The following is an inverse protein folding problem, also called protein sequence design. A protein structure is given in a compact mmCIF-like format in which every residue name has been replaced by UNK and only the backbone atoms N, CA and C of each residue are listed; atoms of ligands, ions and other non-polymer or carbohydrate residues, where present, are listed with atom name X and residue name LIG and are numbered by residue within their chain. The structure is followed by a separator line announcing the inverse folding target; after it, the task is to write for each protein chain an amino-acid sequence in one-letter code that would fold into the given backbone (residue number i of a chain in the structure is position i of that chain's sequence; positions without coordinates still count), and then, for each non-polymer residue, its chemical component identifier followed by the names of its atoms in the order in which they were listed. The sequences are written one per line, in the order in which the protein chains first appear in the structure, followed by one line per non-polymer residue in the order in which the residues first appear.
data_IF_768147430423
#
_entry.id   IF_768147430423
#
_cell.length_a   1.000
_cell.length_b   1.000
_cell.length_c   1.000
_cell.angle_alpha   90.00
_cell.angle_beta   90.00
_cell.angle_gamma   90.00
#
_symmetry.space_group_name_H-M   'P 1'
#
loop_
_entity.id
_entity.type
_entity.pdbx_description
1 polymer ?
#
# COMPACT_ATOMS: atom_id res chain seq x y z
N UNK A 1 27.96 40.44 -4.34
CA UNK A 1 28.54 40.20 -5.58
C UNK A 1 27.37 38.50 -6.05
N UNK A 2 26.84 39.45 -7.28
CA UNK A 2 25.46 39.01 -8.25
C UNK A 2 25.86 37.02 -8.24
N UNK A 3 24.26 36.22 -8.29
CA UNK A 3 23.90 35.62 -9.06
C UNK A 3 22.70 34.87 -8.78
N UNK A 4 21.50 35.13 -8.71
CA UNK A 4 20.66 34.66 -9.32
C UNK A 4 20.33 33.17 -9.98
N UNK A 5 19.49 32.56 -9.71
CA UNK A 5 18.24 32.52 -10.05
C UNK A 5 18.29 32.25 -11.65
N UNK A 6 17.52 31.51 -12.67
CA UNK A 6 16.34 31.27 -13.00
C UNK A 6 16.62 30.77 -14.61
N UNK A 7 15.72 29.28 -13.98
CA UNK A 7 14.74 28.71 -15.42
C UNK A 7 15.69 28.13 -16.81
N UNK A 8 14.82 26.72 -16.78
CA UNK A 8 14.31 26.06 -17.83
C UNK A 8 14.02 24.53 -17.27
N UNK A 9 12.80 24.34 -16.65
CA UNK A 9 11.39 23.91 -17.80
C UNK A 9 11.84 23.21 -18.58
N UNK A 10 11.28 21.76 -18.83
CA UNK A 10 10.84 20.98 -19.41
C UNK A 10 11.83 20.59 -20.51
N UNK A 11 12.12 19.39 -20.89
CA UNK A 11 11.40 18.49 -22.07
C UNK A 11 12.23 16.76 -21.73
N UNK A 12 11.36 16.04 -21.46
CA UNK A 12 11.65 14.64 -22.43
C UNK A 12 11.22 13.33 -21.29
N UNK A 13 10.29 13.25 -20.72
CA UNK A 13 9.72 11.53 -21.45
C UNK A 13 10.25 11.33 -22.12
N UNK A 14 10.84 9.94 -21.72
CA UNK A 14 11.24 8.49 -22.11
C UNK A 14 10.44 7.76 -21.71
N UNK A 15 9.15 7.62 -22.31
CA UNK A 15 7.91 6.47 -21.86
C UNK A 15 9.06 5.14 -22.76
N UNK A 16 9.39 4.24 -21.48
CA UNK A 16 9.04 2.99 -21.92
C UNK A 16 7.59 2.33 -22.40
N UNK A 17 7.58 2.39 -23.53
CA UNK A 17 6.52 1.87 -24.35
C UNK A 17 7.16 0.68 -24.31
N UNK A 18 6.48 -0.71 -23.53
CA UNK A 18 6.94 -1.88 -24.08
C UNK A 18 5.77 -2.08 -25.39
N UNK A 19 5.50 -1.68 -26.64
CA UNK A 19 5.22 -1.79 -27.50
C UNK A 19 5.22 -3.34 -27.81
N UNK A 20 4.40 -4.01 -27.88
CA UNK A 20 3.59 -5.33 -28.36
C UNK A 20 4.85 -5.91 -29.66
N UNK A 21 5.80 -6.13 -29.51
CA UNK A 21 6.77 -7.19 -30.26
C UNK A 21 6.07 -8.24 -30.85
N UNK A 22 4.63 -8.40 -31.87
CA UNK A 22 4.61 -9.11 -32.83
C UNK A 22 6.00 -9.47 -33.74
N UNK A 23 6.11 -10.71 -33.35
CA UNK A 23 6.58 -11.73 -34.79
C UNK A 23 7.50 -10.14 -35.68
N UNK A 24 8.34 -10.34 -36.24
CA UNK A 24 9.15 -10.29 -37.73
C UNK A 24 10.96 -10.60 -37.66
N UNK A 25 10.97 -11.98 -38.48
CA UNK A 25 12.26 -11.61 -38.08
C UNK A 25 13.27 -11.18 -39.14
N UNK A 26 13.93 -10.75 -38.29
CA UNK A 26 15.23 -9.94 -38.98
C UNK A 26 16.22 -10.53 -38.99
N UNK A 27 17.35 -10.30 -39.95
CA UNK A 27 18.64 -10.89 -40.40
C UNK A 27 19.63 -10.77 -39.67
N UNK A 28 19.79 -9.34 -38.83
CA UNK A 28 20.69 -9.14 -37.24
C UNK A 28 20.32 -9.99 -36.34
N UNK A 29 19.40 -10.39 -36.07
CA UNK A 29 19.10 -11.24 -34.79
C UNK A 29 19.95 -12.58 -35.04
N UNK A 30 20.16 -13.14 -36.50
CA UNK A 30 20.48 -14.46 -36.54
C UNK A 30 21.84 -14.31 -36.56
N UNK A 31 22.29 -13.36 -36.95
CA UNK A 31 23.75 -13.09 -36.76
C UNK A 31 24.87 -12.81 -35.35
N UNK A 32 23.63 -12.27 -34.20
CA UNK A 32 23.87 -12.23 -32.85
C UNK A 32 23.40 -13.54 -32.22
N UNK A 33 22.95 -14.51 -32.76
CA UNK A 33 22.74 -16.06 -32.27
C UNK A 33 24.04 -16.82 -32.84
N UNK A 34 24.16 -16.40 -33.94
CA UNK A 34 25.39 -17.56 -34.77
C UNK A 34 26.68 -17.26 -33.66
N UNK A 35 27.50 -15.97 -33.42
CA UNK A 35 28.12 -15.29 -33.14
C UNK A 35 28.29 -15.96 -31.40
N UNK A 36 26.96 -16.41 -30.99
CA UNK A 36 26.52 -16.70 -29.32
C UNK A 36 26.88 -18.08 -29.23
N UNK A 37 26.41 -19.37 -30.75
CA UNK A 37 26.90 -20.22 -30.65
C UNK A 37 28.02 -20.79 -30.81
N UNK A 38 28.73 -19.63 -31.44
CA UNK A 38 30.32 -20.31 -31.56
C UNK A 38 31.05 -19.84 -30.04
N UNK A 39 30.99 -18.74 -29.43
CA UNK A 39 31.96 -18.74 -28.57
C UNK A 39 31.39 -19.93 -27.83
N UNK A 40 30.35 -20.81 -27.07
CA UNK A 40 29.89 -21.56 -26.96
C UNK A 40 30.64 -23.25 -27.10
N UNK A 41 30.72 -23.35 -28.30
CA UNK A 41 31.59 -24.32 -28.74
C UNK A 41 32.56 -24.22 -28.94
N UNK A 42 33.39 -22.86 -28.88
CA UNK A 42 34.88 -22.89 -28.59
C UNK A 42 35.51 -23.35 -27.01
N UNK A 43 34.66 -22.87 -26.20
CA UNK A 43 34.65 -22.74 -24.80
C UNK A 43 34.46 -24.49 -24.21
N UNK A 44 33.49 -25.09 -24.69
CA UNK A 44 32.99 -25.61 -24.35
C UNK A 44 33.02 -26.99 -25.26
N UNK A 45 33.42 -27.82 -25.13
CA UNK A 45 33.73 -28.92 -25.62
C UNK A 45 31.99 -29.86 -25.86
N UNK A 46 31.51 -30.49 -27.18
CA UNK A 46 30.70 -31.92 -26.62
C UNK A 46 30.84 -32.28 -25.88
N UNK A 47 30.08 -32.19 -24.33
CA UNK A 47 30.35 -33.64 -23.59
C UNK A 47 28.95 -34.91 -24.43
N UNK A 48 29.35 -35.28 -24.81
CA UNK A 48 28.10 -36.27 -25.17
C UNK A 48 27.76 -37.06 -23.58
N UNK A 49 27.36 -36.48 -22.94
CA UNK A 49 26.59 -37.04 -22.17
C UNK A 49 25.14 -37.47 -22.30
N UNK A 50 25.20 -38.89 -22.10
CA UNK A 50 23.89 -39.85 -22.20
C UNK A 50 22.95 -39.08 -21.08
N UNK A 51 22.42 -39.24 -21.26
CA UNK A 51 20.96 -39.02 -19.96
C UNK A 51 21.23 -40.38 -19.09
N UNK A 52 22.35 -40.08 -17.98
CA UNK A 52 22.32 -40.31 -17.14
C UNK A 52 21.15 -39.98 -15.96
N UNK A 53 20.04 -40.88 -15.76
CA UNK A 53 19.18 -39.64 -15.04
C UNK A 53 19.92 -39.26 -13.47
N UNK A 54 19.63 -38.15 -13.24
CA UNK A 54 20.31 -37.41 -12.10
C UNK A 54 20.28 -38.16 -10.94
N UNK A 55 20.76 -39.00 -10.40
CA UNK A 55 21.38 -39.77 -9.41
C UNK A 55 19.46 -39.35 -8.35
N UNK A 56 18.78 -40.23 -7.99
CA UNK A 56 17.94 -40.26 -7.06
C UNK A 56 18.20 -39.22 -5.84
N UNK A 57 19.12 -39.69 -5.29
CA UNK A 57 19.75 -38.85 -4.25
C UNK A 57 19.92 -37.26 -4.50
N UNK A 58 20.41 -36.81 -5.81
CA UNK A 58 20.87 -35.82 -6.40
C UNK A 58 19.70 -34.50 -6.53
N UNK A 59 18.52 -35.38 -7.26
CA UNK A 59 17.36 -34.40 -7.13
C UNK A 59 16.78 -34.32 -5.91
N UNK A 60 16.45 -35.60 -5.05
CA UNK A 60 16.32 -34.87 -3.13
C UNK A 60 16.74 -34.11 -2.49
N UNK A 61 18.24 -33.95 -3.13
CA UNK A 61 19.11 -32.80 -2.45
C UNK A 61 18.92 -31.69 -3.06
N UNK A 62 18.90 -31.03 -4.05
CA UNK A 62 17.93 -30.57 -5.23
C UNK A 62 16.39 -29.83 -4.53
N UNK A 63 15.86 -30.74 -4.25
CA UNK A 63 14.46 -30.58 -3.52
C UNK A 63 14.39 -30.13 -2.39
N UNK A 64 15.55 -30.32 -1.58
CA UNK A 64 15.53 -29.96 0.09
C UNK A 64 16.13 -28.22 -0.02
N UNK A 65 17.12 -28.06 -1.05
CA UNK A 65 17.84 -26.98 -0.97
C UNK A 65 16.74 -25.68 -1.51
N UNK A 66 16.20 -26.20 -2.45
CA UNK A 66 14.97 -25.42 -2.95
C UNK A 66 13.74 -25.27 -1.75
N UNK A 67 13.53 -26.24 -1.18
CA UNK A 67 12.45 -26.01 -0.10
C UNK A 67 12.91 -25.14 1.13
N UNK A 68 14.74 -25.28 1.58
CA UNK A 68 14.84 -24.84 2.71
C UNK A 68 15.14 -23.16 1.83
N UNK A 69 15.70 -22.83 1.01
CA UNK A 69 15.67 -21.70 0.41
C UNK A 69 14.12 -20.67 -0.11
N UNK A 70 13.44 -21.39 -0.08
CA UNK A 70 11.73 -21.16 0.15
C UNK A 70 11.51 -20.78 1.57
N UNK A 71 11.68 -21.69 2.19
CA UNK A 71 11.34 -21.32 3.53
C UNK A 71 12.40 -19.92 4.57
N UNK A 72 13.50 -20.32 4.79
CA UNK A 72 14.00 -19.46 5.11
C UNK A 72 13.74 -17.87 4.11
N UNK A 73 13.38 -17.77 3.14
CA UNK A 73 13.06 -16.35 2.18
C UNK A 73 11.12 -15.71 3.17
N UNK A 74 10.33 -16.92 3.33
CA UNK A 74 9.40 -16.74 3.84
C UNK A 74 9.79 -16.33 5.74
N UNK A 75 10.16 -16.95 6.27
CA UNK A 75 10.50 -16.46 7.88
C UNK A 75 11.18 -14.95 8.03
N UNK A 76 11.64 -14.40 6.45
CA UNK A 76 12.79 -13.44 6.94
C UNK A 76 11.70 -12.15 6.41
N UNK A 77 10.60 -12.65 5.47
CA UNK A 77 9.70 -11.56 4.97
C UNK A 77 8.70 -11.10 6.14
N UNK A 78 8.01 -13.07 6.47
CA UNK A 78 7.19 -12.77 7.99
C UNK A 78 8.29 -11.91 9.06
N UNK A 79 9.14 -11.66 9.35
CA UNK A 79 9.73 -10.99 10.49
C UNK A 79 9.89 -9.47 9.79
N UNK A 80 10.27 -8.95 8.62
CA UNK A 80 10.09 -7.75 8.58
C UNK A 80 9.07 -7.08 8.23
N UNK A 81 7.82 -8.19 7.86
CA UNK A 81 6.34 -7.52 7.90
C UNK A 81 5.74 -7.41 9.35
N UNK A 82 6.13 -7.97 9.89
CA UNK A 82 6.14 -7.75 11.54
C UNK A 82 6.73 -6.28 12.10
N UNK A 83 7.79 -6.51 12.10
CA UNK A 83 8.77 -5.04 11.85
C UNK A 83 8.15 -3.87 11.71
N UNK A 84 7.54 -4.01 9.81
CA UNK A 84 7.28 -2.97 9.42
C UNK A 84 5.44 -2.62 10.37
N UNK A 85 4.54 -3.93 10.71
CA UNK A 85 3.39 -3.16 11.21
C UNK A 85 3.74 -2.33 12.87
N UNK A 86 4.76 -2.76 13.18
CA UNK A 86 5.11 -2.15 14.51
C UNK A 86 5.40 -0.72 14.58
N UNK A 87 6.40 -0.40 13.86
CA UNK A 87 6.71 0.65 13.34
C UNK A 87 5.45 1.65 13.08
N UNK A 88 4.53 1.47 11.89
CA UNK A 88 4.00 1.83 10.95
C UNK A 88 2.63 2.14 12.37
N UNK A 89 2.74 1.48 13.33
CA UNK A 89 1.48 1.82 14.44
C UNK A 89 2.49 2.60 15.29
N UNK A 90 3.21 2.24 15.40
CA UNK A 90 3.95 3.27 16.78
C UNK A 90 4.03 4.86 16.05
N UNK A 91 4.44 4.57 14.70
CA UNK A 91 4.32 6.29 14.35
C UNK A 91 3.11 6.99 14.33
N UNK A 92 1.78 5.81 14.07
CA UNK A 92 0.84 6.32 13.67
C UNK A 92 0.09 6.67 15.48
N UNK A 93 0.61 5.97 16.01
CA UNK A 93 0.09 6.46 17.48
C UNK A 93 0.72 7.95 18.07
N UNK A 94 1.92 8.09 18.01
CA UNK A 94 2.93 9.76 18.23
C UNK A 94 1.86 10.45 17.67
N UNK A 95 1.66 10.47 16.22
CA UNK A 95 1.14 11.08 15.44
C UNK A 95 -0.36 11.50 15.94
N UNK A 96 -0.95 10.82 16.60
CA UNK A 96 -2.23 10.51 16.76
C UNK A 96 -2.32 11.26 18.36
N UNK A 97 -1.66 10.91 19.58
CA UNK A 97 -1.44 11.37 20.72
C UNK A 97 -0.89 12.48 20.61
N UNK A 98 0.43 13.19 19.75
CA UNK A 98 0.21 14.65 19.74
C UNK A 98 -0.97 15.47 19.20
N UNK A 99 -1.93 15.26 18.61
CA UNK A 99 -3.20 15.64 18.59
C UNK A 99 -3.81 15.76 19.76
N UNK A 100 -4.51 14.38 20.26
CA UNK A 100 -5.14 14.23 21.33
C UNK A 100 -4.66 15.20 22.43
N UNK A 101 -3.34 15.58 22.73
CA UNK A 101 -2.81 16.28 23.80
C UNK A 101 -3.21 17.81 23.37
N UNK A 102 -2.76 18.34 22.26
CA UNK A 102 -3.27 19.48 21.53
C UNK A 102 -4.58 20.27 21.35
N UNK A 103 -4.99 19.35 20.88
CA UNK A 103 -6.64 20.09 21.00
C UNK A 103 -7.68 20.19 22.37
N UNK A 104 -6.63 20.35 23.42
CA UNK A 104 -7.07 21.05 24.85
C UNK A 104 -8.43 19.96 25.58
N UNK A 105 -7.63 19.70 27.27
CA UNK A 105 -8.50 18.79 27.14
C UNK A 105 -10.49 19.17 27.59
N UNK A 106 -11.75 18.76 26.51
CA UNK A 106 -12.45 18.51 26.71
C UNK A 106 -12.72 18.09 28.37
N UNK A 107 -12.77 18.32 29.59
CA UNK A 107 -12.68 17.51 30.35
C UNK A 107 -13.66 16.37 30.78
N UNK A 108 -12.55 15.38 30.84
CA UNK A 108 -13.60 13.98 31.00
C UNK A 108 -13.91 13.27 29.85
N UNK A 109 -13.54 13.85 28.73
CA UNK A 109 -13.56 12.99 27.34
C UNK A 109 -12.30 12.53 26.89
N UNK A 110 -11.19 12.15 27.56
CA UNK A 110 -9.67 11.98 27.00
C UNK A 110 -9.96 10.19 26.29
N UNK A 111 -11.07 9.08 27.11
CA UNK A 111 -11.14 7.98 26.16
C UNK A 111 -11.63 8.33 24.63
N UNK A 112 -12.87 9.40 24.87
CA UNK A 112 -13.00 9.49 23.45
C UNK A 112 -12.03 9.77 22.39
N UNK A 113 -11.48 10.39 22.68
CA UNK A 113 -10.51 11.60 21.76
C UNK A 113 -9.39 10.30 21.35
N UNK A 114 -8.87 9.10 22.27
CA UNK A 114 -8.23 8.00 22.27
C UNK A 114 -8.42 7.04 21.61
N UNK A 115 -10.02 7.26 21.35
CA UNK A 115 -10.74 5.87 20.78
C UNK A 115 -11.43 6.39 19.47
N UNK A 116 -11.01 7.57 18.84
CA UNK A 116 -12.34 8.16 17.98
C UNK A 116 -13.09 7.75 16.41
N UNK A 117 -11.62 6.77 16.13
CA UNK A 117 -11.67 5.81 14.84
C UNK A 117 -12.67 4.58 15.39
N UNK A 118 -12.38 4.36 16.05
CA UNK A 118 -13.55 2.99 16.51
C UNK A 118 -14.66 3.46 16.95
N UNK A 119 -15.23 4.40 17.47
CA UNK A 119 -16.24 5.07 17.60
C UNK A 119 -16.87 5.49 16.52
N UNK A 120 -16.32 6.28 15.85
CA UNK A 120 -17.17 5.96 13.97
C UNK A 120 -17.32 4.97 13.53
N UNK A 121 -16.12 4.00 13.54
CA UNK A 121 -16.47 2.73 12.86
C UNK A 121 -17.55 1.86 13.56
N UNK A 122 -17.95 2.11 14.47
CA UNK A 122 -18.87 1.05 15.83
C UNK A 122 -20.13 1.92 15.08
N UNK A 123 -20.12 3.13 14.85
CA UNK A 123 -21.38 3.89 14.72
C UNK A 123 -22.00 3.57 13.33
N UNK A 124 -21.17 3.85 12.08
CA UNK A 124 -21.12 3.54 10.48
C UNK A 124 -21.60 1.70 10.50
N UNK A 125 -21.28 0.89 11.47
CA UNK A 125 -22.11 -0.41 11.72
C UNK A 125 -23.01 -0.69 12.14
N UNK A 126 -23.67 0.46 13.45
CA UNK A 126 -24.74 0.28 13.84
C UNK A 126 -25.76 1.10 13.00
N UNK A 127 -25.65 1.96 12.73
CA UNK A 127 -26.26 2.31 11.56
C UNK A 127 -26.69 1.96 10.16
N UNK A 128 -25.78 1.10 10.30
CA UNK A 128 -25.72 0.24 8.95
C UNK A 128 -25.65 0.11 7.72
N UNK A 129 -24.46 1.52 7.72
CA UNK A 129 -23.78 2.06 6.74
C UNK A 129 -22.27 1.14 6.08
N UNK A 130 -21.98 0.77 7.23
CA UNK A 130 -20.84 -0.43 7.66
C UNK A 130 -21.52 -1.58 7.70
N UNK A 131 -21.61 -3.00 6.44
CA UNK A 131 -21.87 -3.75 7.08
C UNK A 131 -21.40 -4.79 7.71
N UNK A 132 -19.61 -4.86 7.73
CA UNK A 132 -18.55 -5.75 8.44
C UNK A 132 -17.34 -4.90 8.38
N UNK A 133 -16.75 -5.63 9.38
CA UNK A 133 -15.40 -5.15 9.46
C UNK A 133 -14.20 -5.46 8.66
N UNK A 134 -14.32 -5.71 7.47
CA UNK A 134 -13.32 -6.12 6.21
C UNK A 134 -13.65 -5.39 4.74
N UNK A 135 -12.46 -6.38 4.00
CA UNK A 135 -12.77 -5.70 2.86
C UNK A 135 -13.69 -5.04 1.78
N UNK A 136 -14.86 -6.42 2.21
CA UNK A 136 -16.34 -6.28 1.59
C UNK A 136 -16.59 -4.95 1.60
N UNK A 137 -17.13 -4.96 2.92
CA UNK A 137 -18.28 -3.80 4.03
C UNK A 137 -17.36 -2.29 3.94
N UNK A 138 -15.97 -2.37 3.74
CA UNK A 138 -15.45 -1.26 3.26
C UNK A 138 -15.74 -0.43 1.88
N UNK A 139 -15.32 -1.47 0.93
CA UNK A 139 -15.67 -1.14 -0.61
C UNK A 139 -16.98 -1.15 -0.90
N UNK A 140 -18.29 -1.42 0.06
CA UNK A 140 -19.60 -0.89 0.02
C UNK A 140 -19.33 0.29 0.44
N UNK A 141 -19.23 0.42 1.98
CA UNK A 141 -19.04 1.69 2.47
C UNK A 141 -18.47 3.02 1.63
N UNK A 142 -17.31 2.79 0.82
CA UNK A 142 -17.13 3.78 0.40
C UNK A 142 -17.51 4.31 -0.91
N UNK A 143 -18.34 2.99 -2.25
CA UNK A 143 -18.98 3.61 -2.93
C UNK A 143 -20.50 4.43 -1.90
N UNK A 144 -20.93 4.12 -1.07
CA UNK A 144 -22.24 5.07 -0.23
C UNK A 144 -21.45 6.78 -0.11
N UNK A 145 -20.57 6.36 -0.07
CA UNK A 145 -20.02 8.13 0.89
C UNK A 145 -19.74 8.87 -0.80
N UNK A 146 -19.41 7.68 -1.63
CA UNK A 146 -19.29 8.67 -3.36
C UNK A 146 -20.79 8.92 -3.81
N UNK A 147 -21.37 8.19 -3.81
CA UNK A 147 -23.04 8.21 -3.82
C UNK A 147 -23.79 9.48 -2.88
N UNK A 148 -23.26 9.91 -1.78
CA UNK A 148 -23.95 10.41 -0.74
C UNK A 148 -24.83 9.95 0.02
N UNK A 149 -25.12 8.76 0.14
CA UNK A 149 -26.13 8.01 0.52
C UNK A 149 -25.86 7.97 2.86
N UNK A 150 -24.42 8.15 3.08
CA UNK A 150 -24.72 8.67 4.06
C UNK A 150 -24.94 10.21 5.13
N UNK A 151 -26.12 10.26 5.73
CA UNK A 151 -26.95 11.68 5.77
C UNK A 151 -26.18 12.26 6.96
N UNK A 152 -26.51 13.49 6.63
CA UNK A 152 -25.35 14.51 7.62
C UNK A 152 -25.47 14.30 8.84
N UNK A 153 -27.24 14.18 9.31
CA UNK A 153 -27.38 13.66 10.68
C UNK A 153 -26.80 12.69 11.41
N UNK A 154 -25.99 11.88 10.90
CA UNK A 154 -25.48 10.59 11.44
C UNK A 154 -23.76 11.18 11.85
N UNK A 155 -23.15 12.55 11.29
CA UNK A 155 -22.47 13.18 12.09
C UNK A 155 -22.71 14.00 13.46
N UNK A 156 -24.00 14.69 12.68
CA UNK A 156 -24.53 15.50 14.07
C UNK A 156 -24.62 14.60 15.70
N UNK A 157 -25.19 13.47 14.92
CA UNK A 157 -26.06 12.45 15.96
C UNK A 157 -24.40 11.77 16.67
N UNK A 158 -23.74 11.64 15.74
CA UNK A 158 -22.20 11.09 16.67
C UNK A 158 -21.54 12.41 17.39
N UNK A 159 -21.67 13.75 17.20
CA UNK A 159 -21.14 14.91 17.64
C UNK A 159 -21.84 14.67 19.06
N UNK A 160 -23.13 14.70 19.08
CA UNK A 160 -24.14 14.71 20.70
C UNK A 160 -23.33 13.57 21.33
N UNK A 161 -23.44 12.31 20.81
CA UNK A 161 -23.49 11.29 21.61
C UNK A 161 -22.07 11.08 22.23
N UNK A 162 -20.70 11.78 21.22
CA UNK A 162 -19.28 11.72 21.67
C UNK A 162 -19.49 12.87 23.36
N UNK A 163 -20.25 14.39 22.60
CA UNK A 163 -20.49 15.22 23.60
C UNK A 163 -19.41 16.28 22.93
N UNK A 164 -18.34 16.39 21.95
CA UNK A 164 -17.93 17.36 21.47
C UNK A 164 -17.67 16.82 19.58
N UNK A 165 -17.50 18.14 18.59
CA UNK A 165 -16.93 18.43 17.26
C UNK A 165 -15.60 17.34 17.18
N UNK A 166 -15.11 16.27 16.68
CA UNK A 166 -14.21 15.83 16.32
C UNK A 166 -13.30 16.04 15.56
N UNK A 167 -13.56 16.93 14.34
CA UNK A 167 -13.20 17.09 13.35
C UNK A 167 -11.88 17.29 13.51
N UNK A 168 -11.10 18.06 14.32
CA UNK A 168 -9.46 18.01 14.67
C UNK A 168 -8.95 16.82 14.93
N UNK A 169 -9.58 15.47 14.97
CA UNK A 169 -9.02 14.29 15.64
C UNK A 169 -9.16 13.75 14.47
N UNK A 170 -9.83 13.71 12.86
CA UNK A 170 -9.70 13.38 11.53
C UNK A 170 -8.58 13.84 10.74
N UNK A 171 -7.60 13.94 10.91
CA UNK A 171 -6.57 13.95 10.04
C UNK A 171 -6.68 13.83 8.65
N UNK A 172 -7.01 15.02 7.15
CA UNK A 172 -6.55 14.54 6.33
C UNK A 172 -4.96 14.28 5.82
N UNK A 173 -4.44 12.81 5.37
CA UNK A 173 -3.67 11.97 4.90
C UNK A 173 -2.20 11.98 6.22
N UNK A 174 -3.10 12.07 7.53
CA UNK A 174 -1.78 12.04 8.58
C UNK A 174 -1.15 10.93 8.40
N UNK A 175 -1.62 9.67 8.68
CA UNK A 175 -1.08 8.41 8.78
C UNK A 175 -0.24 8.43 7.24
N UNK A 176 -0.41 8.79 6.45
CA UNK A 176 0.30 8.51 5.06
C UNK A 176 1.78 8.48 5.19
N UNK A 177 2.09 9.82 5.82
CA UNK A 177 3.77 9.89 5.90
C UNK A 177 4.14 8.79 7.06
N UNK A 178 3.41 8.24 7.78
CA UNK A 178 3.76 6.93 8.92
C UNK A 178 4.54 5.28 7.80
N UNK A 179 4.05 5.26 6.17
CA UNK A 179 4.85 4.85 4.84
C UNK A 179 5.56 5.37 4.94
N UNK A 180 5.85 6.77 4.59
CA UNK A 180 7.30 7.32 3.82
C UNK A 180 8.23 6.67 5.25
N UNK A 181 8.36 7.02 6.28
CA UNK A 181 8.85 6.60 7.74
C UNK A 181 9.95 5.09 7.21
N UNK A 182 8.80 3.85 6.96
CA UNK A 182 8.94 2.75 6.90
C UNK A 182 10.72 2.77 5.40
N UNK A 183 10.15 3.22 4.53
CA UNK A 183 10.92 3.22 3.49
C UNK A 183 12.74 4.99 3.36
N UNK A 184 11.63 5.53 4.19
CA UNK A 184 13.08 6.59 3.42
C UNK A 184 13.69 6.81 5.04
N UNK A 185 13.20 6.80 6.32
CA UNK A 185 14.24 6.87 7.33
C UNK A 185 14.56 5.51 7.55
N UNK A 186 13.80 4.18 8.04
CA UNK A 186 14.09 2.78 8.29
C UNK A 186 14.48 1.98 7.23
N UNK A 187 14.45 2.40 6.33
CA UNK A 187 14.95 1.37 4.71
C UNK A 187 14.22 -0.13 5.21
N UNK A 188 13.51 -0.45 5.62
CA UNK A 188 12.66 -1.17 5.92
C UNK A 188 11.77 -2.71 5.03
N UNK A 189 11.34 -1.45 4.22
CA UNK A 189 10.46 -1.85 3.73
C UNK A 189 11.40 -1.45 1.72
N UNK A 190 11.11 -2.32 0.87
CA UNK A 190 11.17 -1.92 -0.58
C UNK A 190 10.06 -1.66 -1.53
N UNK A 191 10.21 -1.19 -3.03
CA UNK A 191 8.71 -0.91 -4.01
C UNK A 191 7.91 -2.40 -4.95
N UNK A 192 8.45 -3.42 -3.94
CA UNK A 192 7.74 -4.63 -4.31
C UNK A 192 6.79 -4.87 -2.90
N UNK A 193 7.22 -4.15 -1.95
CA UNK A 193 5.66 -4.30 -0.65
C UNK A 193 4.63 -3.82 -0.70
N UNK A 194 3.30 -4.33 -0.32
CA UNK A 194 2.23 -4.00 -0.47
C UNK A 194 1.66 -2.45 0.16
N UNK A 195 3.15 -2.55 0.91
CA UNK A 195 2.79 -0.88 1.46
C UNK A 195 3.02 0.35 0.60
N UNK A 196 3.78 0.13 -0.51
CA UNK A 196 4.83 0.56 -1.27
C UNK A 196 3.45 1.00 -2.47
N UNK A 197 3.12 -0.28 -2.80
CA UNK A 197 1.91 -0.20 -3.69
C UNK A 197 0.93 0.76 -3.29
N UNK A 198 0.35 0.40 -2.08
CA UNK A 198 -0.70 1.43 -1.16
C UNK A 198 -0.45 2.84 -1.59
N UNK A 199 0.90 3.43 -1.22
CA UNK A 199 1.21 4.77 -0.78
C UNK A 199 0.84 5.54 -2.45
N UNK A 200 1.57 4.09 -3.77
CA UNK A 200 1.28 4.71 -5.38
C UNK A 200 0.28 4.55 -5.78
N UNK A 201 -0.94 3.60 -5.13
CA UNK A 201 -2.34 3.88 -5.17
C UNK A 201 -3.20 5.40 -4.51
N UNK A 202 -2.52 5.33 -3.32
CA UNK A 202 -3.21 7.00 -2.79
C UNK A 202 -2.91 8.09 -2.97
N UNK A 203 -1.51 7.96 -3.73
CA UNK A 203 -0.77 9.27 -4.32
C UNK A 203 -1.64 9.42 -5.58
N UNK A 204 -2.07 8.44 -6.61
CA UNK A 204 -2.59 8.26 -7.65
C UNK A 204 -4.15 8.58 -7.16
N UNK A 205 -4.35 8.48 -6.40
CA UNK A 205 -6.21 8.72 -5.61
C UNK A 205 -6.30 10.58 -5.25
N UNK A 206 -5.11 10.84 -4.64
CA UNK A 206 -5.11 12.19 -4.49
C UNK A 206 -4.94 13.24 -5.97
N UNK A 207 -4.01 12.52 -6.60
CA UNK A 207 -3.40 13.75 -7.87
C UNK A 207 -4.88 13.20 -8.76
N UNK A 208 -5.58 12.34 -8.92
CA UNK A 208 -6.74 12.17 -9.96
C UNK A 208 -7.97 11.72 -9.02
N UNK A 209 -7.65 12.05 -8.30
CA UNK A 209 -9.60 11.99 -7.87
C UNK A 209 -10.18 13.68 -7.89
N UNK A 210 -11.20 13.14 -9.05
CA UNK A 210 -12.30 14.40 -9.25
C UNK A 210 -13.68 13.14 -9.24
N UNK A 211 -14.95 14.13 -8.83
CA UNK A 211 -15.58 14.05 -8.09
C UNK A 211 -16.84 13.18 -8.95
N UNK A 212 -15.97 12.77 -9.83
CA UNK A 212 -16.90 11.36 -10.83
C UNK A 212 -15.92 9.75 -10.36
N UNK A 213 -15.14 9.56 -10.21
CA UNK A 213 -13.84 8.82 -10.09
C UNK A 213 -13.77 8.01 -8.85
N UNK A 214 -13.73 9.09 -7.80
CA UNK A 214 -13.38 9.11 -6.56
C UNK A 214 -13.24 7.35 -6.13
N UNK A 215 -14.45 6.90 -5.74
CA UNK A 215 -14.90 5.49 -5.35
C UNK A 215 -14.06 4.33 -6.02
N UNK A 216 -13.67 4.39 -7.37
CA UNK A 216 -12.79 3.46 -8.18
C UNK A 216 -11.32 3.65 -7.88
N UNK A 217 -10.49 4.36 -7.56
CA UNK A 217 -9.37 4.73 -6.91
C UNK A 217 -9.23 4.32 -5.39
N UNK A 218 -10.42 4.56 -4.40
CA UNK A 218 -10.21 4.46 -3.39
C UNK A 218 -10.31 2.91 -3.30
N UNK A 219 -11.23 1.96 -4.18
CA UNK A 219 -11.02 0.74 -3.75
C UNK A 219 -9.90 -0.09 -4.64
N UNK A 220 -9.01 0.65 -5.56
CA UNK A 220 -7.83 0.54 -5.60
C UNK A 220 -6.88 0.29 -4.79
N UNK A 221 -7.20 1.54 -4.01
CA UNK A 221 -6.20 1.82 -2.84
C UNK A 221 -6.53 0.35 -1.48
N UNK A 222 -7.71 0.45 -1.42
CA UNK A 222 -8.41 -0.62 -0.41
C UNK A 222 -7.76 -2.04 -0.97
N UNK A 223 -7.85 -2.54 -1.97
CA UNK A 223 -7.29 -3.58 -2.76
C UNK A 223 -5.81 -4.01 -2.45
N UNK A 224 -4.50 -2.54 -2.14
CA UNK A 224 -3.22 -3.11 -1.86
C UNK A 224 -3.02 -3.50 -0.36
N UNK A 225 -3.98 -2.88 0.49
CA UNK A 225 -3.86 -3.75 1.96
C UNK A 225 -4.20 -5.44 1.67
N UNK A 226 -3.23 -6.53 2.06
CA UNK A 226 -3.51 -7.47 2.64
C UNK A 226 -4.87 -7.61 3.49
N UNK A 227 -5.49 -8.84 3.34
CA UNK A 227 -7.12 -9.03 4.17
C UNK A 227 -6.48 -9.33 5.70
N UNK A 228 -5.50 -9.74 6.31
CA UNK A 228 -5.09 -10.10 7.39
C UNK A 228 -4.50 -8.89 7.98
N UNK A 229 -3.76 -7.98 7.22
CA UNK A 229 -3.47 -6.70 7.80
C UNK A 229 -4.54 -6.05 7.90
N UNK A 230 -5.77 -5.73 7.10
CA UNK A 230 -6.63 -4.91 7.05
C UNK A 230 -7.59 -5.25 8.23
N UNK A 231 -7.14 -6.46 8.85
CA UNK A 231 -8.31 -6.11 10.30
C UNK A 231 -7.45 -5.46 11.19
N UNK A 232 -6.18 -4.92 11.04
CA UNK A 232 -5.74 -3.97 12.25
C UNK A 232 -6.05 -2.51 11.81
N UNK A 233 -7.04 -2.23 12.86
CA UNK A 233 -7.59 -1.05 13.04
C UNK A 233 -6.36 0.73 12.43
N UNK A 234 -5.48 0.50 12.22
CA UNK A 234 -4.02 1.43 11.98
C UNK A 234 -4.28 1.69 10.29
N UNK A 235 -4.74 0.69 9.73
CA UNK A 235 -4.60 0.53 8.18
C UNK A 235 -6.01 0.87 7.65
N UNK A 236 -6.98 1.27 8.51
CA UNK A 236 -8.86 0.97 8.51
C UNK A 236 -8.50 2.83 8.58
N UNK A 237 -7.36 3.82 9.63
CA UNK A 237 -7.65 4.87 10.35
C UNK A 237 -7.91 5.91 9.31
N UNK A 238 -7.08 5.39 8.33
CA UNK A 238 -6.91 6.60 6.52
C UNK A 238 -8.12 6.27 5.98
N UNK A 239 -8.71 5.59 5.74
CA UNK A 239 -10.21 5.30 5.44
C UNK A 239 -11.47 6.21 6.17
N UNK A 240 -10.83 6.02 7.63
CA UNK A 240 -11.82 7.27 8.22
C UNK A 240 -11.91 8.19 8.67
N UNK A 241 -10.34 8.17 8.43
CA UNK A 241 -10.12 9.84 8.18
C UNK A 241 -10.77 10.63 7.07
N UNK A 242 -10.54 9.94 5.89
CA UNK A 242 -11.54 10.37 4.83
C UNK A 242 -12.51 10.17 4.41
N UNK A 243 -13.16 9.93 5.40
CA UNK A 243 -14.92 9.37 4.98
C UNK A 243 -15.68 10.60 5.85
N UNK A 244 -14.63 10.93 7.03
CA UNK A 244 -15.23 11.87 8.33
C UNK A 244 -14.99 13.06 7.53
N UNK A 245 -13.60 13.72 7.01
CA UNK A 245 -14.06 14.69 6.19
C UNK A 245 -14.44 15.01 4.70
N UNK A 246 -14.75 14.06 4.50
CA UNK A 246 -15.14 14.39 3.01
C UNK A 246 -16.83 14.40 3.41
N UNK A 247 -17.67 14.02 4.21
CA UNK A 247 -18.77 14.08 4.12
C UNK A 247 -19.25 14.92 5.43
N UNK A 248 -18.67 15.90 6.20
CA UNK A 248 -18.87 16.18 7.31
C UNK A 248 -17.97 17.72 7.24
#
# INVERSE_FOLDING_TARGET
MLNSMAWALFRSSQIFKFGLLRKKDNKKNLKIRLVFNRIVTVYFQPYYSYTIPLPTILKKLLQIIILTLITACDSTKNTIDLIADEKFELCSEIKYNRRVTEIGPIAGKLIYKQNIHSLLENSLLKEKYLTEIDKIGYSELLKKVNQKEIKPDFFEKLKSDIGFDPYSLFPKNSHLSCYGYLFEQLHILDKSSWQYQFCLAFNKFEAYGNLERESEYLIDVLNKIPEDKFQLIMYRKLFLDFIYTTLN
#
